data_IF_912432820687
#
_entry.id   IF_912432820687
#
_cell.length_a   1.000
_cell.length_b   1.000
_cell.length_c   1.000
_cell.angle_alpha   90.00
_cell.angle_beta   90.00
_cell.angle_gamma   90.00
#
_symmetry.space_group_name_H-M   'P 1'
#
loop_
_entity.id
_entity.type
_entity.pdbx_description
1 polymer ?
#
# COMPACT_ATOMS: atom_id res chain seq x y z
N UNK A 1 16.36 6.31 -48.70
CA UNK A 1 14.97 5.65 -48.18
C UNK A 1 15.66 5.31 -46.43
N UNK A 2 15.53 5.93 -45.43
CA UNK A 2 16.47 6.02 -44.33
C UNK A 2 15.41 5.57 -43.50
N UNK A 3 15.67 4.65 -42.58
CA UNK A 3 14.33 3.64 -41.63
C UNK A 3 14.29 4.70 -40.92
N UNK A 4 13.31 5.04 -40.24
CA UNK A 4 12.44 6.07 -39.31
C UNK A 4 12.48 5.97 -38.06
N UNK A 5 13.19 3.89 -37.38
CA UNK A 5 13.22 3.74 -36.11
C UNK A 5 13.82 4.25 -35.55
N UNK A 6 15.24 4.64 -36.36
CA UNK A 6 16.09 5.45 -35.40
C UNK A 6 16.22 6.63 -35.01
N UNK A 7 14.75 7.28 -35.44
CA UNK A 7 14.78 8.83 -35.08
C UNK A 7 13.51 9.26 -33.78
N UNK A 8 13.15 8.17 -33.21
CA UNK A 8 12.39 7.75 -32.26
C UNK A 8 12.92 7.71 -30.55
N UNK A 9 14.26 7.43 -30.89
CA UNK A 9 15.42 7.47 -29.69
C UNK A 9 16.42 8.79 -29.78
N UNK A 10 15.85 9.75 -30.20
CA UNK A 10 16.42 11.01 -30.04
C UNK A 10 16.86 11.25 -28.72
N UNK A 11 17.79 12.11 -27.98
CA UNK A 11 18.27 12.18 -26.82
C UNK A 11 17.79 13.17 -25.89
N UNK A 12 16.69 13.55 -26.14
CA UNK A 12 15.57 14.28 -25.00
C UNK A 12 14.93 13.00 -24.58
N UNK A 13 14.65 11.53 -25.05
CA UNK A 13 14.07 10.79 -24.42
C UNK A 13 14.63 10.15 -23.35
N UNK A 14 15.87 9.33 -23.62
CA UNK A 14 17.07 8.98 -23.26
C UNK A 14 17.26 10.06 -21.84
N UNK A 15 17.64 11.60 -22.15
CA UNK A 15 17.39 11.95 -20.53
C UNK A 15 16.90 12.22 -20.16
N UNK A 16 15.01 12.04 -20.19
CA UNK A 16 13.89 12.04 -19.74
C UNK A 16 13.79 10.81 -18.67
N UNK A 17 14.10 9.37 -19.19
CA UNK A 17 14.00 8.27 -18.58
C UNK A 17 15.30 8.59 -17.88
N UNK A 18 16.57 8.89 -17.77
CA UNK A 18 17.22 8.83 -16.87
C UNK A 18 17.35 9.94 -15.53
N UNK A 19 16.52 10.98 -16.04
CA UNK A 19 16.19 11.52 -15.47
C UNK A 19 14.76 10.83 -14.28
N UNK A 20 13.83 10.19 -15.06
CA UNK A 20 12.83 9.64 -14.27
C UNK A 20 13.72 8.52 -13.52
N UNK A 21 14.72 8.34 -13.71
CA UNK A 21 15.44 6.87 -12.24
C UNK A 21 15.91 7.31 -11.59
N UNK A 22 16.17 8.71 -11.47
CA UNK A 22 17.41 9.26 -10.08
C UNK A 22 16.42 9.18 -8.55
N UNK A 23 14.98 9.27 -8.42
CA UNK A 23 14.41 8.82 -7.54
C UNK A 23 15.07 7.43 -7.09
N UNK A 24 14.68 6.38 -7.73
CA UNK A 24 14.55 4.69 -7.76
C UNK A 24 17.05 4.76 -7.19
N UNK A 25 17.47 5.49 -8.09
CA UNK A 25 18.94 5.28 -7.61
C UNK A 25 18.76 5.58 -6.14
N UNK A 26 18.54 6.92 -5.64
CA UNK A 26 18.59 7.12 -4.37
C UNK A 26 18.40 6.24 -3.74
N UNK A 27 17.37 5.76 -3.69
CA UNK A 27 16.84 4.54 -3.09
C UNK A 27 17.24 3.46 -2.54
N UNK A 28 18.13 3.06 -3.74
CA UNK A 28 18.90 1.96 -4.11
C UNK A 28 20.11 1.74 -3.20
N UNK A 29 20.37 3.31 -2.83
CA UNK A 29 21.79 3.48 -2.03
C UNK A 29 21.42 3.36 -0.59
N UNK A 30 20.23 2.36 0.03
CA UNK A 30 19.72 2.20 0.99
C UNK A 30 20.36 0.28 0.91
N UNK A 31 20.10 -0.28 0.15
CA UNK A 31 20.96 -1.48 0.19
C UNK A 31 22.04 -2.00 0.99
N UNK A 32 23.17 -1.00 0.17
CA UNK A 32 24.14 -1.11 0.80
C UNK A 32 24.43 -1.12 2.32
N UNK A 33 23.59 0.10 2.61
CA UNK A 33 23.53 0.37 3.69
C UNK A 33 23.23 -0.31 5.11
N UNK A 34 21.87 -0.95 4.46
CA UNK A 34 21.25 -2.23 5.05
C UNK A 34 21.85 -3.39 5.47
N UNK A 35 22.27 -3.63 4.08
CA UNK A 35 23.18 -5.33 4.16
C UNK A 35 24.28 -5.09 5.58
N UNK A 36 25.08 -3.94 5.09
CA UNK A 36 26.28 -3.58 6.36
C UNK A 36 26.09 -3.76 7.55
N UNK A 37 24.57 -3.48 7.95
CA UNK A 37 24.19 -2.43 9.60
C UNK A 37 23.24 -3.95 9.69
N UNK A 38 22.71 -5.03 9.23
CA UNK A 38 22.15 -5.99 9.74
C UNK A 38 23.38 -7.17 9.86
N UNK A 39 24.50 -6.96 9.31
CA UNK A 39 25.92 -7.50 9.61
C UNK A 39 26.32 -7.46 10.49
N UNK A 40 26.35 -5.65 11.61
CA UNK A 40 26.97 -5.33 12.74
C UNK A 40 26.03 -6.45 13.67
N UNK A 41 26.80 -6.06 15.08
CA UNK A 41 26.26 -6.71 15.93
C UNK A 41 25.20 -5.65 16.68
N UNK A 42 23.87 -6.41 17.40
CA UNK A 42 23.00 -5.22 17.78
C UNK A 42 23.69 -4.20 18.96
N UNK A 43 23.74 -2.91 18.83
CA UNK A 43 24.59 -1.99 19.72
C UNK A 43 24.16 -0.42 18.99
N UNK A 44 25.43 -0.02 19.73
CA UNK A 44 25.73 1.91 19.99
C UNK A 44 26.34 1.43 18.41
N UNK A 45 27.10 0.58 17.33
CA UNK A 45 27.28 0.84 16.29
C UNK A 45 26.53 0.75 15.20
N UNK A 46 25.57 0.34 15.27
CA UNK A 46 24.45 -0.03 14.56
C UNK A 46 23.37 1.68 14.28
N UNK A 47 23.37 2.64 15.46
CA UNK A 47 23.05 3.62 15.51
C UNK A 47 23.84 4.86 14.58
N UNK A 48 25.09 5.01 14.40
CA UNK A 48 25.67 5.59 13.69
C UNK A 48 25.87 5.27 12.27
N UNK A 49 24.89 3.72 11.77
CA UNK A 49 24.65 3.49 10.68
C UNK A 49 23.43 4.10 9.89
N UNK A 50 22.83 4.79 11.15
CA UNK A 50 21.14 4.81 10.62
C UNK A 50 21.21 6.03 9.92
N UNK A 51 22.06 7.18 9.10
CA UNK A 51 21.94 8.62 8.37
C UNK A 51 21.89 7.29 6.97
N UNK A 52 22.95 6.43 6.48
CA UNK A 52 23.16 6.03 5.36
C UNK A 52 21.91 5.55 5.02
N UNK A 53 20.92 4.42 6.27
CA UNK A 53 20.15 3.70 5.78
C UNK A 53 18.48 4.31 5.01
N UNK A 54 18.59 5.74 5.97
CA UNK A 54 17.42 6.33 5.53
C UNK A 54 17.37 7.79 4.69
N UNK A 55 18.86 8.15 4.46
CA UNK A 55 18.85 9.40 3.53
C UNK A 55 18.61 9.23 2.29
N UNK A 56 18.65 8.14 1.47
CA UNK A 56 18.22 7.51 0.53
C UNK A 56 16.81 7.32 -0.15
N UNK A 57 16.10 7.03 0.84
CA UNK A 57 14.56 6.90 0.69
C UNK A 57 14.15 8.39 1.07
N UNK A 58 15.07 8.72 1.93
CA UNK A 58 14.09 10.57 2.33
C UNK A 58 14.87 11.11 1.06
N UNK A 59 15.58 11.26 0.23
CA UNK A 59 16.06 12.08 -0.54
C UNK A 59 15.06 11.47 -2.34
N UNK A 60 14.82 10.26 -2.02
CA UNK A 60 13.97 9.37 -3.21
C UNK A 60 12.50 9.80 -2.35
N UNK A 61 11.99 10.58 -1.86
CA UNK A 61 10.72 10.86 -1.45
C UNK A 61 10.71 12.49 -1.60
N UNK A 62 11.66 13.35 -1.31
CA UNK A 62 11.81 14.62 -1.58
C UNK A 62 11.85 14.97 -2.93
N UNK A 63 12.06 13.70 -3.90
CA UNK A 63 12.00 14.08 -5.52
C UNK A 63 10.81 13.33 -6.24
N UNK A 64 9.78 13.06 -5.57
CA UNK A 64 8.98 12.41 -6.01
C UNK A 64 8.13 13.73 -7.15
N UNK A 65 7.78 13.41 -8.15
CA UNK A 65 7.28 14.47 -9.17
C UNK A 65 8.39 14.25 -9.94
N UNK A 66 9.37 13.81 -9.82
CA UNK A 66 10.26 13.42 -11.48
C UNK A 66 9.87 12.35 -12.22
N UNK A 67 9.02 11.72 -11.53
CA UNK A 67 8.69 10.41 -12.56
C UNK A 67 7.93 10.04 -13.52
N UNK A 68 7.92 10.23 -14.94
CA UNK A 68 6.65 11.20 -15.84
C UNK A 68 5.75 9.77 -15.91
N UNK A 69 5.72 8.81 -15.09
CA UNK A 69 5.08 7.76 -15.20
C UNK A 69 3.64 7.10 -14.29
N UNK A 70 3.13 8.58 -13.62
CA UNK A 70 2.25 8.76 -12.72
C UNK A 70 2.36 7.30 -11.95
N UNK A 71 3.69 7.18 -11.65
CA UNK A 71 3.81 6.56 -10.36
C UNK A 71 4.39 6.86 -8.84
N UNK A 72 4.41 8.25 -9.09
CA UNK A 72 5.00 9.59 -8.25
C UNK A 72 4.58 8.84 -6.81
N UNK A 73 3.48 8.52 -6.65
CA UNK A 73 2.11 8.07 -5.35
C UNK A 73 2.62 6.62 -4.86
N UNK A 74 3.18 5.77 -5.41
CA UNK A 74 4.04 4.35 -5.13
C UNK A 74 5.02 4.56 -4.74
N UNK A 75 5.77 5.34 -5.24
CA UNK A 75 6.91 5.81 -5.10
C UNK A 75 7.26 6.15 -3.31
N UNK A 76 6.65 7.45 -3.54
CA UNK A 76 6.88 7.83 -2.04
C UNK A 76 5.87 6.82 -0.71
N UNK A 77 5.19 6.57 -0.93
CA UNK A 77 4.81 5.24 0.14
C UNK A 77 5.76 4.77 0.04
N UNK A 78 6.62 3.42 -0.93
CA UNK A 78 7.49 2.68 -0.95
C UNK A 78 8.69 3.36 0.06
N UNK A 79 9.02 4.83 -0.46
CA UNK A 79 10.04 5.27 0.23
C UNK A 79 9.71 5.48 1.91
N UNK A 80 8.63 5.74 2.68
CA UNK A 80 8.51 6.56 3.58
C UNK A 80 8.00 4.76 4.07
N UNK A 81 7.14 3.75 3.89
CA UNK A 81 7.62 2.68 4.65
C UNK A 81 8.68 2.18 4.38
N UNK A 82 9.69 2.05 3.49
CA UNK A 82 11.11 1.61 3.77
C UNK A 82 11.51 2.46 4.87
N UNK A 83 11.39 3.37 4.93
CA UNK A 83 11.90 4.07 6.11
C UNK A 83 11.40 3.54 7.45
N UNK A 84 10.07 3.27 7.70
CA UNK A 84 9.92 2.76 8.90
C UNK A 84 10.36 1.33 9.27
N UNK A 85 10.22 0.53 7.82
CA UNK A 85 10.76 -1.09 7.77
C UNK A 85 12.40 -1.32 8.00
N UNK A 86 13.30 -0.45 7.57
CA UNK A 86 14.48 -0.39 8.27
C UNK A 86 15.09 -0.29 9.81
N UNK A 87 14.46 1.66 10.09
CA UNK A 87 14.21 1.90 11.21
C UNK A 87 14.16 0.62 12.67
N UNK A 88 12.75 0.18 12.22
CA UNK A 88 11.91 -0.57 12.87
C UNK A 88 13.13 -2.28 13.40
N UNK A 89 13.45 -2.53 11.89
CA UNK A 89 13.85 -4.13 12.20
C UNK A 89 15.19 -4.07 12.39
N UNK A 90 16.18 -2.71 11.90
CA UNK A 90 17.92 -2.63 12.55
C UNK A 90 17.60 -2.49 13.78
N UNK A 91 16.99 -1.78 14.28
CA UNK A 91 17.53 -0.55 15.42
C UNK A 91 16.54 -0.96 16.95
N UNK A 92 15.19 -1.17 16.57
CA UNK A 92 14.03 -1.45 17.59
C UNK A 92 14.20 -2.82 17.62
N UNK A 93 13.76 -3.87 16.59
CA UNK A 93 13.92 -5.07 16.75
C UNK A 93 15.12 -5.91 16.75
N UNK A 94 15.96 -5.06 16.39
CA UNK A 94 17.62 -5.50 16.32
C UNK A 94 17.46 -6.82 15.55
N UNK A 95 17.00 -6.77 14.33
CA UNK A 95 17.14 -8.39 13.44
C UNK A 95 18.73 -8.72 13.57
N UNK A 96 18.94 -9.87 13.78
CA UNK A 96 20.01 -11.05 13.25
C UNK A 96 19.54 -11.83 12.30
N UNK A 97 20.79 -12.14 11.30
CA UNK A 97 20.92 -13.12 10.14
C UNK A 97 20.66 -14.21 11.08
N UNK A 98 20.02 -15.43 10.65
CA UNK A 98 20.21 -17.10 11.15
C UNK A 98 21.51 -17.00 10.92
N UNK A 99 21.65 -17.94 12.04
CA UNK A 99 23.38 -18.70 12.72
C UNK A 99 24.34 -19.63 11.50
N UNK A 100 23.28 -19.79 9.96
CA UNK A 100 24.05 -20.77 9.31
C UNK A 100 25.01 -19.50 8.73
N UNK A 101 24.82 -17.66 8.57
CA UNK A 101 25.56 -17.06 8.15
C UNK A 101 26.26 -16.25 9.36
N UNK A 102 26.59 -16.93 10.69
CA UNK A 102 27.15 -15.83 11.72
C UNK A 102 28.84 -16.60 11.99
N UNK A 103 28.86 -17.72 11.38
CA UNK A 103 29.80 -18.54 11.74
C UNK A 103 31.10 -18.13 10.90
N UNK A 104 31.04 -17.40 9.87
CA UNK A 104 32.33 -17.10 9.32
C UNK A 104 32.42 -15.33 9.73
N UNK A 105 33.99 -15.03 10.03
CA UNK A 105 34.20 -13.50 10.15
C UNK A 105 33.65 -12.85 8.28
N UNK A 106 33.59 -13.31 7.45
CA UNK A 106 33.58 -13.23 6.22
C UNK A 106 31.86 -13.25 5.69
N UNK A 107 31.68 -11.69 4.94
CA UNK A 107 30.11 -11.50 4.57
C UNK A 107 30.36 -12.95 3.34
N UNK A 108 29.38 -13.53 3.62
CA UNK A 108 28.91 -15.30 2.54
C UNK A 108 27.74 -14.57 1.56
N UNK A 109 28.35 -15.25 0.10
CA UNK A 109 27.06 -14.76 -0.51
C UNK A 109 25.69 -15.03 -0.33
N UNK A 110 25.41 -16.25 1.11
CA UNK A 110 24.35 -16.03 1.32
C UNK A 110 23.53 -15.38 2.49
N UNK A 111 24.29 -15.20 2.97
CA UNK A 111 24.37 -13.46 4.04
C UNK A 111 24.12 -12.40 3.18
N UNK A 112 24.37 -11.73 2.18
CA UNK A 112 24.00 -11.08 1.44
C UNK A 112 23.28 -11.40 0.76
N UNK A 113 22.62 -12.59 0.26
CA UNK A 113 21.14 -13.15 -0.33
C UNK A 113 19.96 -12.85 0.84
N UNK A 114 20.07 -13.16 2.18
CA UNK A 114 19.03 -13.29 3.24
C UNK A 114 19.24 -11.35 3.71
N UNK A 115 20.31 -11.00 3.44
CA UNK A 115 20.27 -9.09 4.22
C UNK A 115 18.86 -8.56 2.47
N UNK A 116 19.79 -9.25 1.46
CA UNK A 116 18.54 -8.14 -0.08
C UNK A 116 17.13 -8.88 0.26
N UNK A 117 16.70 -10.22 1.00
CA UNK A 117 15.34 -10.65 1.62
C UNK A 117 15.08 -10.17 2.44
N UNK A 118 15.61 -9.87 3.54
CA UNK A 118 15.01 -8.50 4.44
C UNK A 118 15.49 -7.13 4.37
N UNK A 119 15.87 -6.90 3.26
CA UNK A 119 15.81 -5.15 2.21
C UNK A 119 14.26 -5.04 1.91
N UNK A 120 13.96 -6.05 1.42
CA UNK A 120 12.83 -6.02 0.37
C UNK A 120 11.19 -6.68 1.25
N UNK A 121 11.52 -7.25 2.01
CA UNK A 121 10.68 -7.69 3.10
C UNK A 121 9.90 -6.69 4.08
N UNK A 122 8.69 -6.03 4.29
CA UNK A 122 8.03 -5.10 4.75
C UNK A 122 7.20 -5.82 5.61
N UNK A 123 6.65 -7.17 4.89
CA UNK A 123 5.56 -7.53 5.67
C UNK A 123 6.23 -8.73 6.96
N UNK A 124 7.39 -8.38 6.82
CA UNK A 124 8.53 -9.91 7.73
C UNK A 124 7.69 -10.88 7.70
N UNK A 125 7.74 -11.47 6.57
CA UNK A 125 7.49 -12.52 6.00
C UNK A 125 9.23 -13.78 6.53
N UNK A 126 8.61 -14.89 6.61
CA UNK A 126 9.85 -15.93 6.66
C UNK A 126 10.92 -15.68 6.53
N UNK A 127 12.01 -15.58 6.26
CA UNK A 127 13.47 -15.70 5.40
C UNK A 127 14.16 -17.18 5.34
N UNK A 128 13.99 -17.10 4.18
CA UNK A 128 14.42 -18.71 3.65
C UNK A 128 15.95 -18.54 3.32
N UNK A 129 17.09 -19.48 3.50
CA UNK A 129 18.23 -19.93 3.04
C UNK A 129 18.43 -19.85 1.29
N UNK A 130 19.55 -19.72 0.84
CA UNK A 130 19.33 -19.44 -0.69
C UNK A 130 19.33 -21.32 -1.04
N UNK A 131 19.73 -22.35 -0.49
CA UNK A 131 19.78 -23.50 -0.66
C UNK A 131 18.82 -23.91 -1.43
N UNK A 132 17.69 -23.56 -0.70
CA UNK A 132 15.76 -24.18 -1.79
C UNK A 132 15.95 -23.61 -2.69
N UNK A 133 16.32 -22.46 -3.36
CA UNK A 133 16.29 -21.78 -4.30
C UNK A 133 16.85 -22.30 -5.64
N UNK A 134 18.18 -23.61 -5.42
CA UNK A 134 19.02 -24.39 -6.55
C UNK A 134 17.91 -25.53 -6.94
N UNK A 135 17.05 -26.19 -6.25
CA UNK A 135 15.71 -26.66 -7.11
C UNK A 135 14.84 -26.47 -7.75
N UNK A 136 14.75 -25.21 -8.46
CA UNK A 136 13.37 -24.38 -8.90
C UNK A 136 13.94 -24.97 -10.51
N UNK A 137 12.82 -25.32 -11.08
CA UNK A 137 12.87 -25.49 -12.45
C UNK A 137 12.83 -24.67 -13.21
N UNK A 138 13.70 -24.32 -13.90
CA UNK A 138 12.80 -23.65 -15.40
C UNK A 138 11.32 -23.51 -15.62
N UNK A 139 10.62 -25.16 -15.68
CA UNK A 139 9.37 -24.98 -16.33
C UNK A 139 8.53 -24.30 -14.66
N UNK A 140 8.96 -23.88 -13.49
CA UNK A 140 7.82 -23.80 -12.62
C UNK A 140 8.02 -22.60 -12.45
N UNK A 141 9.10 -21.74 -12.97
CA UNK A 141 9.21 -20.24 -13.08
C UNK A 141 8.52 -19.53 -14.58
N UNK A 142 8.28 -20.62 -15.27
CA UNK A 142 7.87 -20.15 -16.45
C UNK A 142 5.94 -20.47 -16.10
N UNK A 143 5.87 -21.52 -15.36
CA UNK A 143 4.69 -21.06 -15.18
C UNK A 143 4.01 -20.19 -14.23
N UNK A 144 4.84 -19.77 -13.10
CA UNK A 144 4.78 -18.67 -12.22
C UNK A 144 4.48 -17.71 -13.41
N UNK A 145 5.76 -17.28 -13.89
CA UNK A 145 5.46 -16.06 -14.87
C UNK A 145 3.95 -16.12 -15.76
N UNK A 146 3.54 -17.01 -16.40
CA UNK A 146 2.30 -17.28 -17.04
C UNK A 146 1.17 -16.58 -15.53
N UNK A 147 0.69 -17.40 -15.13
CA UNK A 147 0.20 -17.11 -13.80
C UNK A 147 -0.27 -16.13 -13.50
N UNK A 148 1.26 -14.98 -13.83
CA UNK A 148 1.20 -14.04 -12.89
C UNK A 148 1.01 -12.78 -14.30
N UNK A 149 1.41 -13.23 -14.94
CA UNK A 149 0.92 -12.31 -16.95
C UNK A 149 -0.86 -12.66 -16.93
N UNK A 150 -1.26 -13.88 -16.64
CA UNK A 150 -2.75 -14.06 -16.73
C UNK A 150 -3.33 -13.00 -15.80
N UNK A 151 -2.98 -12.81 -14.21
CA UNK A 151 -3.61 -12.20 -13.44
C UNK A 151 -3.40 -10.98 -13.95
N UNK A 152 -2.42 -10.15 -14.24
CA UNK A 152 -2.63 -9.05 -14.65
C UNK A 152 -3.29 -8.85 -15.96
N UNK A 153 -3.75 -9.37 -16.83
CA UNK A 153 -4.64 -9.68 -17.75
C UNK A 153 -6.04 -9.61 -17.63
N UNK A 154 -6.26 -10.63 -16.55
CA UNK A 154 -7.44 -10.58 -16.29
C UNK A 154 -8.19 -9.41 -15.23
N UNK A 155 -7.16 -9.23 -14.44
CA UNK A 155 -7.41 -7.75 -13.68
C UNK A 155 -7.95 -6.51 -14.17
N UNK A 156 -7.02 -6.31 -15.35
CA UNK A 156 -6.96 -5.19 -16.37
C UNK A 156 -8.36 -5.40 -17.16
N UNK A 157 -8.50 -6.40 -17.86
CA UNK A 157 -9.99 -6.84 -18.05
C UNK A 157 -11.16 -6.46 -17.05
N UNK A 158 -11.09 -6.93 -15.87
CA UNK A 158 -12.29 -6.17 -14.80
C UNK A 158 -12.12 -4.93 -14.62
N UNK A 159 -11.27 -4.00 -14.51
CA UNK A 159 -10.94 -2.90 -14.42
C UNK A 159 -11.72 -2.41 -15.72
N UNK A 160 -11.18 -2.39 -16.97
CA UNK A 160 -11.93 -1.73 -18.08
C UNK A 160 -13.51 -2.01 -18.07
N UNK A 161 -14.21 -3.28 -17.67
CA UNK A 161 -15.40 -3.45 -17.28
C UNK A 161 -16.21 -2.55 -16.48
N UNK A 162 -15.54 -2.50 -15.15
CA UNK A 162 -15.98 -1.85 -14.02
C UNK A 162 -16.20 -0.39 -14.52
N UNK A 163 -14.82 -0.16 -14.88
CA UNK A 163 -14.63 1.44 -15.05
C UNK A 163 -16.08 2.20 -16.46
N UNK A 164 -15.39 1.27 -17.35
CA UNK A 164 -16.32 1.66 -18.71
C UNK A 164 -17.72 1.36 -18.47
N UNK A 165 -17.92 0.53 -17.73
CA UNK A 165 -19.47 -0.47 -16.96
C UNK A 165 -20.19 0.73 -16.45
N UNK A 166 -19.56 1.68 -15.15
CA UNK A 166 -19.55 2.51 -14.61
C UNK A 166 -19.82 3.92 -14.99
N UNK A 167 -19.24 4.09 -15.97
CA UNK A 167 -19.41 5.44 -16.33
C UNK A 167 -20.12 5.38 -17.40
N UNK A 168 -20.06 4.17 -18.28
CA UNK A 168 -21.77 4.30 -19.15
C UNK A 168 -22.86 4.30 -18.77
N UNK A 169 -23.02 3.73 -17.27
CA UNK A 169 -24.56 3.05 -17.14
C UNK A 169 -25.04 5.09 -15.81
N UNK A 170 -23.67 5.47 -15.38
CA UNK A 170 -24.28 6.15 -14.03
C UNK A 170 -23.76 7.72 -15.12
N UNK A 171 -23.03 7.77 -16.05
CA UNK A 171 -22.52 9.32 -16.86
C UNK A 171 -22.30 10.03 -16.28
N UNK A 172 -21.29 10.26 -15.26
CA UNK A 172 -21.20 11.07 -13.89
C UNK A 172 -20.68 12.25 -14.61
N UNK A 173 -21.33 13.59 -13.83
CA UNK A 173 -20.88 14.76 -13.94
C UNK A 173 -20.21 15.11 -12.72
N UNK A 174 -19.07 16.07 -13.01
CA UNK A 174 -18.16 16.87 -11.60
C UNK A 174 -18.74 16.97 -11.00
N UNK A 175 -19.90 17.78 -11.17
CA UNK A 175 -21.00 18.55 -10.10
C UNK A 175 -21.89 17.45 -9.32
N UNK A 176 -21.69 16.16 -9.20
CA UNK A 176 -22.41 15.00 -8.72
C UNK A 176 -21.39 14.73 -7.57
N UNK A 177 -19.73 15.02 -7.58
CA UNK A 177 -19.63 14.54 -6.43
C UNK A 177 -18.89 15.22 -5.05
N UNK A 178 -19.80 16.38 -5.56
CA UNK A 178 -19.97 17.44 -4.52
C UNK A 178 -19.96 16.46 -3.14
N UNK A 179 -18.45 16.88 -1.68
CA UNK A 179 -18.76 16.15 -0.70
C UNK A 179 -20.58 16.38 -0.24
N UNK A 180 -20.67 14.70 0.15
CA UNK A 180 -22.50 15.11 1.42
C UNK A 180 -21.69 15.20 2.51
N UNK A 181 -22.19 15.05 3.40
CA UNK A 181 -22.20 14.77 4.87
C UNK A 181 -22.42 13.27 5.04
N UNK A 182 -21.42 12.87 5.88
CA UNK A 182 -21.27 11.51 6.69
C UNK A 182 -22.46 10.65 6.52
N UNK A 183 -23.34 11.31 7.06
CA UNK A 183 -24.78 10.51 7.43
C UNK A 183 -25.40 11.25 6.57
N UNK A 184 -25.78 10.28 5.55
CA UNK A 184 -26.77 10.96 4.02
C UNK A 184 -27.32 9.52 3.82
N UNK A 185 -28.58 9.33 3.79
CA UNK A 185 -29.33 7.93 3.28
C UNK A 185 -30.55 8.49 2.46
N UNK A 186 -30.94 9.70 1.75
CA UNK A 186 -31.69 9.87 0.68
C UNK A 186 -31.18 8.47 -0.81
N UNK A 187 -32.27 7.83 -0.93
CA UNK A 187 -32.46 7.28 -2.18
C UNK A 187 -32.63 8.18 -3.35
N UNK A 188 -31.59 8.96 -3.68
CA UNK A 188 -31.48 9.50 -4.99
C UNK A 188 -30.57 8.95 -5.79
N UNK A 189 -30.37 9.78 -6.84
CA UNK A 189 -29.31 9.48 -7.54
C UNK A 189 -28.42 10.01 -7.26
N UNK A 190 -27.66 10.51 -6.47
CA UNK A 190 -26.48 10.74 -5.56
C UNK A 190 -26.28 9.33 -4.46
N UNK A 191 -27.52 8.66 -4.49
CA UNK A 191 -26.98 7.14 -3.84
C UNK A 191 -26.92 6.23 -4.56
N UNK A 192 -27.09 6.26 -6.13
CA UNK A 192 -26.41 5.36 -6.84
C UNK A 192 -25.04 5.38 -6.98
N UNK A 193 -24.12 6.77 -7.28
CA UNK A 193 -22.82 7.13 -7.29
C UNK A 193 -22.41 6.81 -5.79
N UNK A 194 -22.95 7.31 -4.90
CA UNK A 194 -22.69 6.62 -3.76
C UNK A 194 -22.14 4.97 -3.56
N UNK A 195 -22.85 4.47 -3.54
CA UNK A 195 -23.09 3.16 -3.37
C UNK A 195 -21.40 2.20 -4.87
N UNK A 196 -21.67 2.82 -6.10
CA UNK A 196 -20.65 2.50 -7.22
C UNK A 196 -19.64 3.13 -6.07
N UNK A 197 -18.86 4.10 -5.80
CA UNK A 197 -17.81 4.27 -5.33
C UNK A 197 -17.46 4.24 -4.21
N UNK A 198 -18.13 4.19 -3.23
CA UNK A 198 -17.79 3.22 -2.02
C UNK A 198 -16.80 2.01 -1.68
N UNK A 199 -16.82 0.84 -3.22
CA UNK A 199 -16.62 0.39 -3.40
C UNK A 199 -15.46 0.24 -4.34
N UNK A 200 -15.02 0.81 -5.25
CA UNK A 200 -14.46 1.38 -6.21
C UNK A 200 -13.15 1.82 -5.65
N UNK A 201 -12.96 2.38 -4.63
CA UNK A 201 -11.86 3.53 -4.32
C UNK A 201 -10.87 1.84 -3.46
N UNK A 202 -11.79 1.09 -2.77
CA UNK A 202 -11.01 -0.35 -2.60
C UNK A 202 -10.46 -1.57 -3.64
N UNK A 203 -11.57 -1.64 -4.40
CA UNK A 203 -11.02 -2.53 -5.85
C UNK A 203 -9.92 -1.68 -6.56
N UNK A 204 -9.82 -0.52 -6.42
CA UNK A 204 -8.84 0.39 -7.50
C UNK A 204 -7.41 -0.13 -7.12
N UNK A 205 -7.14 0.29 -5.74
CA UNK A 205 -5.78 0.28 -4.91
C UNK A 205 -5.92 -1.54 -4.72
N UNK A 206 -7.21 -2.35 -4.47
CA UNK A 206 -6.63 -3.90 -4.89
C UNK A 206 -5.74 -3.88 -6.36
N UNK A 207 -6.50 -3.69 -7.41
CA UNK A 207 -5.78 -3.81 -8.67
C UNK A 207 -4.68 -3.31 -8.88
N UNK A 208 -4.54 -1.89 -8.49
CA UNK A 208 -3.06 -1.74 -8.86
C UNK A 208 -1.90 -2.16 -8.04
N UNK A 209 -2.01 -2.77 -6.95
CA UNK A 209 -1.56 -3.08 -5.72
C UNK A 209 -0.89 -4.62 -6.15
N UNK A 210 -1.42 -5.10 -6.98
CA UNK A 210 -2.21 -6.62 -7.37
C UNK A 210 -1.12 -6.70 -8.98
N UNK A 211 -1.52 -5.62 -9.60
CA UNK A 211 -0.39 -5.50 -10.49
C UNK A 211 1.54 -4.97 -10.71
N UNK A 212 1.03 -3.85 -9.62
CA UNK A 212 2.71 -4.16 -9.09
C UNK A 212 3.52 -4.67 -8.47
N UNK A 213 2.74 -6.03 -7.73
CA UNK A 213 3.60 -6.88 -7.17
C UNK A 213 3.43 -8.01 -8.34
N UNK A 214 2.75 -8.41 -8.78
CA UNK A 214 3.18 -9.32 -10.01
C UNK A 214 4.06 -8.81 -11.02
N UNK A 215 4.06 -7.69 -11.62
CA UNK A 215 5.38 -6.98 -12.22
C UNK A 215 6.88 -7.31 -11.66
N UNK A 216 6.99 -6.53 -10.36
CA UNK A 216 7.68 -6.99 -9.26
C UNK A 216 8.28 -8.38 -9.05
N UNK A 217 7.35 -9.20 -9.00
CA UNK A 217 7.39 -10.57 -8.67
C UNK A 217 7.65 -11.13 -9.60
N UNK A 218 7.62 -10.94 -11.21
CA UNK A 218 8.06 -11.48 -12.43
C UNK A 218 9.48 -11.09 -12.84
N UNK A 219 9.72 -9.82 -12.26
CA UNK A 219 11.70 -9.19 -12.33
C UNK A 219 12.28 -9.71 -11.64
N UNK A 220 12.07 -10.22 -10.24
CA UNK A 220 12.76 -10.69 -9.30
C UNK A 220 12.62 -12.32 -9.69
N UNK A 221 11.71 -12.99 -9.45
CA UNK A 221 11.91 -14.69 -9.96
C UNK A 221 12.16 -15.16 -11.23
N UNK A 222 11.78 -14.79 -12.74
CA UNK A 222 12.49 -14.85 -13.70
C UNK A 222 13.26 -14.33 -14.70
N UNK A 223 13.56 -12.76 -14.65
CA UNK A 223 14.22 -11.86 -15.29
C UNK A 223 15.57 -12.47 -14.06
N UNK A 224 15.72 -11.60 -12.63
CA UNK A 224 17.00 -11.89 -12.48
C UNK A 224 17.30 -13.22 -11.36
N UNK A 225 15.80 -14.35 -11.29
CA UNK A 225 15.97 -15.49 -10.36
C UNK A 225 17.05 -15.52 -9.95
N UNK A 226 16.57 -14.17 -8.42
CA UNK A 226 16.68 -13.92 -7.09
C UNK A 226 15.82 -14.67 -6.21
N UNK A 227 14.74 -14.92 -6.76
CA UNK A 227 13.74 -15.09 -5.82
C UNK A 227 13.30 -16.50 -6.26
N UNK A 228 12.12 -17.08 -5.36
CA UNK A 228 11.60 -18.36 -5.90
C UNK A 228 10.03 -18.18 -5.67
N UNK A 229 9.34 -19.29 -6.76
CA UNK A 229 7.98 -18.75 -6.85
C UNK A 229 6.95 -18.37 -5.58
N UNK A 230 7.39 -19.14 -4.86
CA UNK A 230 6.26 -18.71 -3.54
C UNK A 230 6.75 -18.18 -2.49
N UNK A 231 8.22 -17.51 -2.32
CA UNK A 231 8.23 -16.20 -1.61
C UNK A 231 7.65 -15.36 -1.82
N UNK A 232 7.24 -15.03 -3.44
CA UNK A 232 5.80 -14.03 -3.89
C UNK A 232 4.48 -14.35 -3.73
N UNK A 233 4.14 -14.01 -2.43
CA UNK A 233 2.77 -14.63 -1.50
C UNK A 233 1.88 -13.42 -2.30
N UNK A 234 0.71 -14.11 -1.97
CA UNK A 234 -0.50 -12.53 -2.30
C UNK A 234 -0.46 -11.34 -1.07
N UNK A 235 -0.26 -10.45 -2.02
CA UNK A 235 -0.30 -9.50 -0.38
C UNK A 235 -1.65 -9.17 0.25
N UNK A 236 -3.38 -9.88 -0.03
CA UNK A 236 -4.20 -9.74 0.16
C UNK A 236 -5.09 -11.17 0.69
N UNK A 237 -6.05 -11.12 1.90
CA UNK A 237 -6.61 -12.26 2.62
C UNK A 237 -7.84 -12.12 1.34
N UNK A 238 -8.34 -13.04 2.31
CA UNK A 238 -9.69 -14.00 1.39
C UNK A 238 -10.64 -12.77 2.00
N UNK A 239 -11.43 -12.33 0.85
CA UNK A 239 -12.14 -11.44 0.38
C UNK A 239 -13.86 -12.14 1.45
N UNK A 240 -13.65 -13.02 1.70
CA UNK A 240 -14.90 -13.94 1.94
C UNK A 240 -15.01 -13.77 3.69
N UNK A 241 -14.03 -13.41 4.20
CA UNK A 241 -13.40 -12.94 5.86
C UNK A 241 -13.96 -11.53 6.46
N UNK A 242 -14.44 -11.04 4.98
CA UNK A 242 -14.96 -9.44 5.65
C UNK A 242 -16.09 -9.26 5.87
N UNK A 243 -16.29 -9.62 7.10
CA UNK A 243 -17.57 -9.62 7.82
C UNK A 243 -17.84 -8.58 9.00
N UNK A 244 -16.38 -7.68 9.35
CA UNK A 244 -16.23 -6.77 10.15
C UNK A 244 -14.96 -5.71 9.86
N UNK A 245 -15.34 -4.39 10.43
CA UNK A 245 -14.15 -3.31 10.03
C UNK A 245 -12.62 -3.93 10.12
N UNK A 246 -12.65 -4.55 10.90
CA UNK A 246 -11.54 -4.85 11.38
C UNK A 246 -10.84 -6.26 10.88
N UNK A 247 -11.77 -7.41 10.24
CA UNK A 247 -11.24 -8.46 9.55
C UNK A 247 -11.01 -7.34 8.19
N UNK A 248 -11.55 -6.17 7.65
CA UNK A 248 -11.53 -5.78 6.26
C UNK A 248 -9.99 -5.06 6.35
N UNK A 249 -9.70 -4.35 7.31
CA UNK A 249 -8.27 -3.97 7.71
C UNK A 249 -7.22 -5.22 8.11
N UNK A 250 -7.78 -5.99 8.90
CA UNK A 250 -6.76 -7.21 9.73
C UNK A 250 -6.61 -8.45 9.36
N UNK A 251 -7.46 -8.79 7.89
CA UNK A 251 -7.31 -10.20 7.47
C UNK A 251 -7.50 -10.01 6.20
N UNK A 252 -8.02 -9.29 5.42
CA UNK A 252 -8.38 -8.55 3.75
C UNK A 252 -6.93 -7.83 3.12
N UNK A 253 -7.07 -6.39 3.97
CA UNK A 253 -6.20 -5.56 3.42
C UNK A 253 -4.56 -6.06 3.46
N UNK A 254 -4.07 -5.61 2.23
CA UNK A 254 -2.77 -5.65 2.70
C UNK A 254 -1.95 -4.88 3.80
N UNK A 255 -1.06 -5.68 4.58
CA UNK A 255 -0.15 -5.16 5.96
C UNK A 255 1.24 -5.34 5.46
N UNK A 256 1.61 -4.27 4.25
CA UNK A 256 2.82 -4.38 3.96
C UNK A 256 3.30 -3.16 5.23
N UNK A 257 3.01 -1.95 5.95
CA UNK A 257 3.20 -1.33 6.60
C UNK A 257 3.16 -1.75 8.18
N UNK A 258 2.42 -2.51 8.35
CA UNK A 258 1.49 -2.66 9.73
C UNK A 258 2.46 -3.27 10.61
N UNK A 259 3.36 -3.98 10.10
CA UNK A 259 4.37 -4.58 11.52
C UNK A 259 5.26 -3.96 11.73
N UNK A 260 5.95 -3.15 10.77
CA UNK A 260 6.53 -1.65 11.22
C UNK A 260 6.29 -0.57 12.29
N UNK A 261 5.07 -0.48 11.71
CA UNK A 261 4.10 0.69 12.50
C UNK A 261 3.63 -0.17 14.16
N UNK A 262 3.31 -1.52 14.52
CA UNK A 262 3.55 -1.92 15.16
C UNK A 262 4.46 -2.02 16.28
N UNK A 263 6.01 -2.15 15.51
CA UNK A 263 7.04 -2.54 16.66
C UNK A 263 6.90 -1.08 17.28
N UNK A 264 6.77 0.14 16.75
CA UNK A 264 6.89 1.47 17.21
C UNK A 264 5.84 1.88 18.07
N UNK A 265 4.70 1.34 17.59
CA UNK A 265 3.56 1.12 18.84
C UNK A 265 4.46 0.55 20.11
N UNK A 266 4.40 -0.61 19.63
CA UNK A 266 4.77 -1.40 20.97
C UNK A 266 5.89 -0.54 22.24
N UNK A 267 6.98 -0.20 21.08
CA UNK A 267 7.92 0.49 21.37
C UNK A 267 7.27 1.78 22.48
N UNK A 268 6.45 2.42 22.09
CA UNK A 268 5.96 3.52 23.27
C UNK A 268 4.73 3.05 24.17
N UNK A 269 3.96 2.39 23.84
CA UNK A 269 3.56 1.68 24.67
C UNK A 269 4.16 1.28 25.88
N UNK A 270 4.98 0.29 26.09
CA UNK A 270 5.73 -0.45 26.91
C UNK A 270 6.86 0.70 27.64
N UNK A 271 7.62 1.32 26.86
CA UNK A 271 8.47 2.52 26.76
C UNK A 271 7.93 3.56 27.94
N UNK A 272 7.16 4.03 27.36
CA UNK A 272 6.63 5.32 27.56
C UNK A 272 5.40 5.26 28.74
N UNK A 273 4.37 4.23 27.96
CA UNK A 273 3.13 4.40 28.82
C UNK A 273 3.04 3.41 29.73
N UNK A 274 4.34 2.11 30.02
CA UNK A 274 4.06 1.14 30.47
C UNK A 274 2.89 0.28 30.25
N UNK A 275 2.38 0.60 29.38
CA UNK A 275 0.84 -0.72 29.61
C UNK A 275 1.34 -1.82 29.49
N UNK A 276 0.43 -2.50 29.93
CA UNK A 276 0.75 -4.39 30.65
C UNK A 276 0.63 -4.79 28.74
N UNK A 277 1.59 -6.01 28.63
CA UNK A 277 1.82 -6.67 27.17
C UNK A 277 0.31 -7.19 26.78
N UNK A 278 0.14 -7.41 25.43
CA UNK A 278 -1.02 -8.16 25.13
C UNK A 278 -2.47 -7.56 26.13
N UNK A 279 -2.47 -6.66 26.43
CA UNK A 279 -3.76 -6.53 27.09
C UNK A 279 -5.01 -5.13 26.10
N UNK A 280 -6.00 -4.97 26.84
CA UNK A 280 -6.94 -4.63 25.73
C UNK A 280 -6.60 -3.47 25.39
N UNK A 281 -5.73 -2.22 26.50
CA UNK A 281 -5.29 -0.88 26.19
C UNK A 281 -4.18 -0.89 25.29
N UNK A 282 -3.70 -2.13 25.31
CA UNK A 282 -2.09 -2.10 24.51
C UNK A 282 -2.74 -2.35 22.71
N UNK A 283 -3.54 -3.10 22.86
CA UNK A 283 -4.85 -3.07 21.27
C UNK A 283 -5.13 -2.37 20.67
N UNK A 284 -5.73 -1.52 21.37
CA UNK A 284 -6.65 -0.80 21.44
C UNK A 284 -5.47 0.38 20.68
N UNK A 285 -4.55 1.11 21.77
CA UNK A 285 -3.26 1.58 21.49
C UNK A 285 -2.71 1.79 20.17
N UNK A 286 -2.36 0.01 19.73
CA UNK A 286 -1.72 -0.34 19.17
C UNK A 286 -2.64 -0.05 17.67
N UNK A 287 -4.20 -0.38 17.44
CA UNK A 287 -4.30 -0.20 16.19
C UNK A 287 -4.60 1.16 16.03
N UNK A 288 -4.93 2.24 16.97
CA UNK A 288 -5.25 3.81 17.06
C UNK A 288 -3.86 4.09 16.35
N UNK A 289 -2.66 3.74 17.05
CA UNK A 289 -1.33 4.21 16.15
C UNK A 289 -1.03 3.74 15.15
N UNK A 290 -1.23 2.80 14.31
CA UNK A 290 -1.61 2.42 13.17
C UNK A 290 -2.03 2.88 12.51
N UNK A 291 -3.24 3.39 12.44
CA UNK A 291 -3.95 3.89 11.32
C UNK A 291 -3.67 5.57 11.67
N UNK A 292 -3.38 5.72 12.81
CA UNK A 292 -2.61 7.77 12.99
C UNK A 292 -1.44 7.52 11.91
N UNK A 293 -0.17 6.59 11.93
CA UNK A 293 0.93 6.55 11.08
C UNK A 293 0.18 6.61 9.52
N UNK A 294 -0.27 5.29 9.53
CA UNK A 294 -0.49 5.46 7.98
C UNK A 294 -1.50 6.59 7.29
N UNK A 295 -2.37 7.29 8.57
CA UNK A 295 -2.95 8.41 7.96
C UNK A 295 -1.77 10.11 7.49
N UNK A 296 -1.14 10.22 8.02
CA UNK A 296 0.14 10.98 8.49
C UNK A 296 1.17 10.70 7.32
N UNK A 297 1.48 9.12 7.09
CA UNK A 297 2.01 8.98 5.65
C UNK A 297 1.36 9.05 4.34
N UNK A 298 0.34 9.13 4.51
CA UNK A 298 -0.73 9.50 3.10
C UNK A 298 -0.77 11.27 3.27
N UNK A 299 -1.17 11.49 4.20
CA UNK A 299 -0.96 13.08 4.06
C UNK A 299 0.34 14.08 3.66
N UNK A 300 1.43 13.33 4.02
CA UNK A 300 3.11 13.40 3.65
C UNK A 300 3.01 12.57 1.86
N UNK A 301 2.57 11.97 1.59
CA UNK A 301 2.50 11.23 0.25
C UNK A 301 1.38 12.85 -0.92
N UNK A 302 0.21 13.01 -0.32
CA UNK A 302 -0.62 13.56 -1.28
C UNK A 302 0.55 14.94 -0.84
N UNK A 303 1.01 15.94 0.54
CA UNK A 303 1.68 16.52 0.34
C UNK A 303 3.12 16.64 -0.96
N UNK A 304 3.28 15.99 -0.72
CA UNK A 304 4.68 15.60 -1.68
C UNK A 304 4.05 15.69 -3.25
N UNK A 305 3.30 14.85 -3.47
CA UNK A 305 2.36 15.07 -4.90
C UNK A 305 1.47 15.86 -5.51
N UNK A 306 1.14 16.68 -4.47
CA UNK A 306 0.09 18.07 -4.68
C UNK A 306 0.59 18.96 -6.30
N UNK A 307 1.41 18.69 -7.02
CA UNK A 307 2.01 19.16 -8.36
C UNK A 307 2.11 18.58 -9.04
N UNK A 308 1.43 17.08 -9.25
CA UNK A 308 1.20 16.35 -10.06
C UNK A 308 0.33 15.25 -10.07
N UNK A 309 -0.53 15.55 -8.92
CA UNK A 309 -1.78 14.55 -8.49
C UNK A 309 -3.01 15.74 -7.98
N UNK A 310 -4.46 15.80 -8.03
CA UNK A 310 -5.58 16.36 -7.89
C UNK A 310 -5.63 16.20 -6.11
N UNK A 311 -4.94 16.60 -5.50
CA UNK A 311 -5.00 16.38 -4.23
C UNK A 311 -5.15 18.44 -3.79
N UNK A 312 -6.46 18.09 -3.68
CA UNK A 312 -7.77 19.54 -2.95
C UNK A 312 -7.37 19.20 -1.51
N UNK A 313 -7.51 18.19 -0.93
CA UNK A 313 -7.75 17.85 0.08
C UNK A 313 -6.76 16.76 1.16
N UNK A 314 -5.88 17.89 1.56
CA UNK A 314 -4.21 16.86 1.87
C UNK A 314 -4.68 15.96 3.04
N UNK A 315 -5.81 16.74 4.08
CA UNK A 315 -5.95 15.62 5.06
C UNK A 315 -6.88 14.40 5.37
N UNK A 316 -7.53 14.59 4.13
CA UNK A 316 -8.93 13.61 3.78
C UNK A 316 -8.76 12.15 3.99
N UNK A 317 -7.63 11.76 4.22
CA UNK A 317 -7.18 10.39 4.39
C UNK A 317 -6.71 10.53 5.94
N UNK A 318 -6.33 10.89 6.81
CA UNK A 318 -5.99 10.68 8.05
C UNK A 318 -7.55 10.77 8.44
N UNK A 319 -8.39 11.97 8.29
CA UNK A 319 -9.48 11.55 8.70
C UNK A 319 -9.99 10.11 8.48
N UNK A 320 -10.59 10.05 6.83
CA UNK A 320 -11.10 8.13 7.13
C UNK A 320 -10.35 7.29 7.35
N UNK A 321 -8.74 7.12 7.73
CA UNK A 321 -8.29 6.35 8.59
C UNK A 321 -8.17 6.31 9.98
N UNK A 322 -8.63 7.23 10.52
CA UNK A 322 -8.96 7.51 12.03
C UNK A 322 -10.44 7.33 12.29
N UNK A 323 -11.47 7.38 11.30
CA UNK A 323 -13.15 6.93 11.06
C UNK A 323 -12.79 5.29 10.68
N UNK A 324 -12.27 5.01 10.36
CA UNK A 324 -12.05 3.11 10.69
C UNK A 324 -11.59 2.89 11.55
N UNK A 325 -10.53 3.14 12.48
CA UNK A 325 -10.35 3.31 13.65
C UNK A 325 -11.40 3.03 14.60
N UNK A 326 -12.19 4.25 14.49
CA UNK A 326 -13.24 4.89 15.22
C UNK A 326 -14.11 3.34 15.11
N UNK A 327 -14.98 3.47 14.02
CA UNK A 327 -15.77 2.49 13.43
C UNK A 327 -15.03 0.93 14.17
N UNK A 328 -13.93 0.45 13.79
CA UNK A 328 -13.62 -0.69 14.65
C UNK A 328 -13.70 -0.93 16.04
N UNK A 329 -13.56 0.39 16.48
CA UNK A 329 -13.87 0.52 18.17
C UNK A 329 -14.51 0.16 18.45
N UNK A 330 -15.84 0.94 17.77
CA UNK A 330 -17.34 1.04 18.37
C UNK A 330 -17.83 -0.54 17.56
N UNK A 331 -17.74 -1.04 16.80
CA UNK A 331 -17.57 -2.37 16.73
C UNK A 331 -17.36 -3.21 17.68
N UNK A 332 -16.50 -2.99 18.17
CA UNK A 332 -15.57 -4.14 19.20
C UNK A 332 -16.56 -3.85 21.03
N UNK A 333 -16.53 -2.86 20.98
CA UNK A 333 -17.63 -2.38 22.28
C UNK A 333 -18.99 -2.81 22.26
N UNK A 334 -19.59 -2.82 20.68
CA UNK A 334 -20.80 -3.33 20.73
C UNK A 334 -21.20 -4.63 20.59
N UNK A 335 -19.83 -5.11 19.86
CA UNK A 335 -19.90 -6.57 20.65
C UNK A 335 -19.93 -6.98 22.17
N UNK A 336 -18.44 -6.51 22.64
CA UNK A 336 -18.58 -6.62 24.48
C UNK A 336 -19.44 -6.46 24.79
N UNK A 337 -20.51 -5.54 24.81
CA UNK A 337 -21.71 -5.33 25.04
C UNK A 337 -22.94 -6.38 25.04
N UNK A 338 -22.73 -6.78 23.66
CA UNK A 338 -23.75 -7.63 23.41
C UNK A 338 -23.52 -8.83 24.20
N UNK A 339 -22.43 -9.41 24.18
CA UNK A 339 -21.93 -10.68 24.67
C UNK A 339 -22.48 -10.70 26.19
N UNK A 340 -21.76 -9.41 26.77
CA UNK A 340 -22.00 -9.23 28.18
C UNK A 340 -23.78 -9.30 28.61
N UNK A 341 -24.56 -8.65 27.94
CA UNK A 341 -25.87 -8.66 28.12
C UNK A 341 -27.24 -9.93 27.87
N UNK A 342 -26.27 -10.57 26.68
CA UNK A 342 -27.29 -11.55 26.39
C UNK A 342 -26.65 -12.85 27.11
N UNK A 343 -25.44 -12.90 27.46
CA UNK A 343 -25.02 -14.15 28.41
C UNK A 343 -24.82 -15.20 27.55
N UNK A 344 -24.48 -15.03 26.18
CA UNK A 344 -24.09 -15.86 25.39
C UNK A 344 -22.65 -16.19 25.42
N UNK A 345 -22.77 -17.53 25.83
CA UNK A 345 -21.60 -18.22 26.40
C UNK A 345 -20.57 -17.71 24.85
N UNK A 346 -19.36 -17.97 24.85
CA UNK A 346 -18.39 -17.61 23.66
C UNK A 346 -18.17 -19.21 23.31
N UNK A 347 -19.22 -19.79 22.91
CA UNK A 347 -19.66 -21.09 22.50
C UNK A 347 -19.23 -21.54 21.23
N UNK A 348 -18.57 -22.34 20.64
CA UNK A 348 -18.37 -22.48 19.25
C UNK A 348 -19.76 -22.19 18.16
N UNK A 349 -19.18 -21.63 17.25
CA UNK A 349 -20.79 -21.61 16.48
C UNK A 349 -20.24 -22.96 15.70
N UNK A 350 -21.33 -23.57 15.39
CA UNK A 350 -20.81 -24.78 13.83
C UNK A 350 -20.52 -23.96 13.18
N UNK A 351 -19.66 -23.55 11.79
CA UNK A 351 -19.15 -23.57 11.02
C UNK A 351 -20.20 -24.22 9.98
N UNK A 352 -20.99 -23.53 10.00
CA UNK A 352 -21.56 -23.41 8.61
C UNK A 352 -23.23 -24.01 9.24
N UNK A 353 -23.55 -23.17 10.37
CA UNK A 353 -24.92 -23.03 11.06
C UNK A 353 -25.71 -21.78 9.63
N UNK A 354 -26.84 -22.20 9.61
CA UNK A 354 -27.96 -20.71 8.84
C UNK A 354 -27.61 -19.62 10.12
N UNK A 355 -27.26 -19.85 11.20
CA UNK A 355 -27.53 -18.46 12.31
C UNK A 355 -25.83 -18.14 11.64
N UNK A 356 -24.86 -18.87 11.51
CA UNK A 356 -23.10 -18.25 11.09
C UNK A 356 -23.53 -17.63 9.63
N UNK A 357 -24.30 -17.87 8.78
CA UNK A 357 -24.59 -16.76 7.27
C UNK A 357 -24.93 -15.65 7.70
N UNK A 358 -26.37 -15.76 8.62
CA UNK A 358 -26.57 -14.61 8.65
C UNK A 358 -26.30 -13.57 9.29
N UNK A 359 -25.21 -14.74 9.89
CA UNK A 359 -24.63 -12.97 11.21
C UNK A 359 -23.43 -12.55 9.78
N UNK A 360 -22.86 -13.12 9.44
CA UNK A 360 -21.88 -12.88 8.03
C UNK A 360 -22.52 -11.92 7.48
N UNK A 361 -23.54 -12.48 6.69
CA UNK A 361 -24.43 -11.24 5.56
C UNK A 361 -24.54 -9.95 6.58
N UNK A 362 -25.26 -10.06 7.44
CA UNK A 362 -25.52 -8.86 8.54
C UNK A 362 -23.74 -8.35 8.93
N UNK A 363 -22.91 -8.75 8.63
CA UNK A 363 -21.04 -8.01 8.77
C UNK A 363 -21.19 -6.94 7.56
N UNK A 364 -21.27 -8.17 7.03
CA UNK A 364 -21.24 -7.48 5.38
C UNK A 364 -22.09 -6.31 5.35
N UNK A 365 -23.14 -6.26 5.38
CA UNK A 365 -24.24 -5.19 4.97
C UNK A 365 -23.27 -3.86 6.00
N UNK A 366 -23.04 -4.58 7.24
CA UNK A 366 -22.57 -3.45 8.35
C UNK A 366 -21.44 -2.50 7.61
N UNK A 367 -20.63 -3.34 6.94
CA UNK A 367 -19.19 -3.16 6.55
C UNK A 367 -19.34 -2.07 5.25
N UNK A 368 -20.30 -2.54 4.54
CA UNK A 368 -20.97 -2.03 3.31
C UNK A 368 -21.49 -0.58 3.34
N UNK A 369 -22.43 -0.68 4.62
CA UNK A 369 -23.10 0.39 5.34
C UNK A 369 -22.17 1.86 5.72
N UNK A 370 -20.89 1.04 6.59
CA UNK A 370 -19.90 1.85 6.94
C UNK A 370 -19.40 2.67 6.10
N UNK A 371 -18.38 1.81 4.66
CA UNK A 371 -17.91 2.94 3.92
C UNK A 371 -19.12 3.38 2.82
N UNK A 372 -20.21 2.99 2.85
CA UNK A 372 -21.27 3.93 1.87
C UNK A 372 -21.62 5.38 2.87
N UNK A 373 -21.13 5.43 3.63
CA UNK A 373 -20.92 6.53 4.53
C UNK A 373 -19.83 7.06 4.85
N UNK A 374 -18.60 6.84 4.88
CA UNK A 374 -17.66 7.42 5.45
C UNK A 374 -16.61 7.64 4.02
N UNK A 375 -16.75 7.10 2.97
CA UNK A 375 -16.22 6.86 1.44
C UNK A 375 -16.17 8.18 0.78
N UNK A 376 -17.26 8.54 0.38
CA UNK A 376 -18.08 9.74 -0.39
C UNK A 376 -17.54 10.94 0.22
N UNK A 377 -17.84 11.44 1.28
CA UNK A 377 -17.01 12.61 1.74
C UNK A 377 -15.41 12.76 1.68
N UNK A 378 -15.22 11.99 1.69
CA UNK A 378 -13.30 11.86 1.47
C UNK A 378 -13.43 11.39 -0.02
N UNK A 379 -13.76 10.91 -0.75
CA UNK A 379 -12.96 10.71 -2.10
C UNK A 379 -13.69 11.40 -3.35
N UNK A 380 -15.13 11.47 -2.91
CA UNK A 380 -15.97 12.34 -4.11
C UNK A 380 -15.04 14.12 -4.59
N UNK A 381 -14.35 14.64 -3.65
CA UNK A 381 -13.81 15.56 -4.01
C UNK A 381 -12.65 15.74 -4.77
N UNK A 382 -11.65 13.91 -4.16
CA UNK A 382 -10.63 13.94 -5.55
C UNK A 382 -10.92 13.61 -6.71
N UNK A 383 -11.99 12.85 -6.95
CA UNK A 383 -13.02 12.52 -7.88
C UNK A 383 -13.25 13.84 -9.04
N UNK A 384 -14.37 14.41 -8.09
CA UNK A 384 -14.26 15.95 -8.42
C UNK A 384 -13.10 16.70 -9.07
N UNK A 385 -12.45 16.97 -8.61
CA UNK A 385 -11.01 17.53 -8.61
C UNK A 385 -10.28 17.11 -9.93
N UNK A 386 -10.16 15.31 -10.44
CA UNK A 386 -9.30 14.94 -11.85
C UNK A 386 -10.50 15.14 -12.24
N UNK A 387 -11.67 14.64 -12.29
CA UNK A 387 -13.05 15.18 -13.40
C UNK A 387 -12.28 16.51 -14.10
N UNK A 388 -12.54 17.53 -13.11
CA UNK A 388 -11.98 19.51 -13.58
C UNK A 388 -10.94 19.35 -14.37
N UNK A 389 -10.14 18.38 -13.97
CA UNK A 389 -8.75 18.53 -14.56
C UNK A 389 -8.61 17.98 -15.85
N UNK A 390 -9.18 17.09 -15.88
CA UNK A 390 -9.47 16.21 -17.16
C UNK A 390 -10.50 17.11 -18.01
N UNK A 391 -11.46 17.48 -17.25
CA UNK A 391 -12.62 18.06 -18.52
C UNK A 391 -12.44 19.71 -19.01
N UNK A 392 -10.94 20.06 -18.35
CA UNK A 392 -10.31 21.34 -18.77
C UNK A 392 -10.23 21.61 -20.12
N UNK A 393 -10.77 22.09 -21.56
CA UNK A 393 -10.82 21.80 -22.76
C UNK A 393 -9.12 22.44 -22.78
N UNK A 394 -8.17 21.72 -23.41
CA UNK A 394 -7.01 22.49 -23.93
C UNK A 394 -7.21 23.90 -24.07
N UNK A 395 -6.64 24.38 -22.91
CA UNK A 395 -5.82 25.70 -22.78
C UNK A 395 -4.76 25.06 -23.96
N UNK A 396 -4.86 25.28 -25.28
CA UNK A 396 -3.47 25.77 -25.89
C UNK A 396 -3.59 27.37 -25.54
N UNK A 397 -1.94 27.53 -24.54
CA UNK A 397 -1.57 28.74 -24.45
C UNK A 397 -0.87 28.47 -25.65
N UNK A 398 -1.15 29.27 -27.02
CA UNK A 398 -0.42 29.58 -27.97
C UNK A 398 -0.86 31.39 -27.25
N UNK A 399 0.37 31.93 -26.85
CA UNK A 399 0.64 33.16 -26.20
C UNK A 399 0.87 33.69 -28.26
N UNK A 400 -0.48 33.85 -29.12
CA UNK A 400 -0.31 34.59 -30.00
C UNK A 400 0.35 36.24 -29.57
N UNK A 401 1.91 35.86 -29.92
CA UNK A 401 2.70 37.21 -29.71
C UNK A 401 1.92 37.83 -31.16
N UNK A 402 1.44 39.25 -31.00
CA UNK A 402 0.45 39.98 -31.52
C UNK A 402 2.04 40.22 -32.68
N UNK A 403 1.66 39.64 -34.24
CA UNK A 403 2.85 40.42 -34.83
C UNK A 403 2.70 42.12 -35.21
N UNK A 404 4.11 42.75 -34.77
CA UNK A 404 4.49 43.85 -35.23
C UNK A 404 4.28 43.63 -36.28
N UNK A 405 3.27 44.46 -37.15
CA UNK A 405 3.32 45.07 -38.78
C UNK A 405 4.45 46.40 -38.40
N UNK A 406 5.37 46.41 -39.50
CA UNK A 406 6.10 47.51 -39.66
C UNK A 406 5.89 48.49 -39.74
#
# INVERSE_FOLDING_TARGET
MDIGIVKVFRNTELSGVLHGLVPVAWFLTSLPAFVVTIHQRPGRRRWFLLPFNVVGPIVCFLQVGRLKAGLDWLWAFTSIIYVFHATSGLYLEQWTLPDTASRRRHISRESIYVSVNAWNNPRRLPLRPSRDQRLITQRRRAFFTIRKLSTICIHWGIYLMIEVGTLFALRPAPREFISPGYLHFALDRAALLRTAYCLQWAWLTYFILTVANAVVAIFFVSILQLDAPDEWSSLWGNPLNVHSIRSFWGVFWQNIGSPSQLAYGRFVTRNLFCLRPKGTAEKSFLAFFVFMISGTIHVATNWMTRDTAPVEDIYGDLVFLILNFAGGLLEFLMQQVVYTRLNTSRGRDSSGSAHSIVRRAFGFFWVFLFFYTIVPPWQFPHIEADLRRRFVPFKMNVQLQRPQIP
#
